data_IF_986410257174
#
_entry.id   IF_986410257174
#
_cell.length_a   1.000
_cell.length_b   1.000
_cell.length_c   1.000
_cell.angle_alpha   90.00
_cell.angle_beta   90.00
_cell.angle_gamma   90.00
#
_symmetry.space_group_name_H-M   'P 1'
#
loop_
_entity.id
_entity.type
_entity.pdbx_description
1 polymer ?
#
# COMPACT_ATOMS: atom_id res chain seq x y z
N UNK A 1 -11.81 -12.26 -4.35
CA UNK A 1 -10.03 -12.47 -4.13
C UNK A 1 -10.11 -11.31 -5.50
N UNK A 2 -9.98 -10.68 -6.46
CA UNK A 2 -9.62 -9.63 -7.68
C UNK A 2 -9.90 -8.07 -6.73
N UNK A 3 -10.98 -8.21 -5.94
CA UNK A 3 -10.94 -7.16 -5.02
C UNK A 3 -10.03 -6.60 -4.44
N UNK A 4 -9.22 -7.74 -3.64
CA UNK A 4 -8.07 -7.32 -2.71
C UNK A 4 -7.14 -6.70 -3.36
N UNK A 5 -6.70 -7.39 -4.51
CA UNK A 5 -5.56 -6.90 -5.49
C UNK A 5 -6.02 -5.99 -6.07
N UNK A 6 -7.06 -5.02 -6.70
CA UNK A 6 -7.26 -3.98 -6.70
C UNK A 6 -7.13 -2.80 -6.26
N UNK A 7 -7.41 -3.82 -5.02
CA UNK A 7 -7.02 -2.24 -4.05
C UNK A 7 -4.96 -2.17 -3.58
N UNK A 8 -4.44 -3.32 -3.73
CA UNK A 8 -3.17 -3.54 -3.20
C UNK A 8 -2.32 -2.54 -4.83
N UNK A 9 -2.83 -2.29 -5.96
CA UNK A 9 -2.27 -1.80 -6.91
C UNK A 9 -2.69 -0.36 -6.56
N UNK A 10 -3.92 -0.03 -5.95
CA UNK A 10 -4.12 1.51 -5.61
C UNK A 10 -3.46 1.74 -4.96
N UNK A 11 -2.81 1.43 -3.92
CA UNK A 11 -2.23 2.03 -2.76
C UNK A 11 -0.30 1.70 -3.26
N UNK A 12 -0.63 0.96 -4.00
CA UNK A 12 0.93 1.07 -4.75
C UNK A 12 0.95 2.12 -5.72
N UNK A 13 -0.18 2.98 -6.26
CA UNK A 13 0.06 3.94 -7.48
C UNK A 13 0.31 5.15 -5.90
N UNK A 14 -0.49 5.03 -5.41
CA UNK A 14 -0.19 6.28 -4.24
C UNK A 14 1.05 6.33 -3.98
N UNK A 15 1.60 5.42 -3.72
CA UNK A 15 3.34 5.66 -2.83
C UNK A 15 3.81 5.86 -4.06
N UNK A 16 3.78 5.51 -5.33
CA UNK A 16 4.30 6.02 -6.32
C UNK A 16 4.31 7.62 -6.41
N UNK A 17 3.00 8.07 -6.36
CA UNK A 17 2.46 9.50 -6.27
C UNK A 17 3.73 10.15 -4.77
N UNK A 18 3.67 9.44 -4.27
CA UNK A 18 4.80 10.05 -3.14
C UNK A 18 3.79 10.26 -1.60
N UNK A 19 2.66 10.18 -2.14
CA UNK A 19 1.56 9.65 -0.81
C UNK A 19 2.69 8.88 0.54
N UNK A 20 2.25 9.31 1.75
CA UNK A 20 2.59 8.56 3.06
C UNK A 20 1.77 7.28 2.89
N UNK A 21 2.52 6.42 3.84
CA UNK A 21 1.48 5.23 4.17
C UNK A 21 0.64 5.42 5.41
N UNK A 22 0.78 6.57 6.01
CA UNK A 22 -0.85 6.97 6.76
C UNK A 22 -1.69 7.34 6.06
N UNK A 23 -0.70 8.19 5.11
CA UNK A 23 -2.25 8.59 4.14
C UNK A 23 -3.58 7.71 3.70
N UNK A 24 -2.48 6.85 3.15
CA UNK A 24 -2.66 5.72 2.16
C UNK A 24 -3.54 5.35 2.81
N UNK A 25 -3.20 4.88 4.52
CA UNK A 25 -4.08 3.49 5.23
C UNK A 25 -5.27 4.43 5.22
N UNK A 26 -5.29 5.79 5.51
CA UNK A 26 -6.85 6.87 6.11
C UNK A 26 -7.77 6.79 5.03
N UNK A 27 -7.37 6.26 3.69
CA UNK A 27 -8.06 6.68 2.72
C UNK A 27 -8.41 5.30 2.53
N UNK A 28 -7.93 4.11 2.84
CA UNK A 28 -8.52 2.72 2.19
C UNK A 28 -8.37 1.92 3.57
N UNK A 29 -8.41 2.37 4.97
CA UNK A 29 -8.62 2.02 5.68
C UNK A 29 -9.93 1.07 6.18
N UNK A 30 -10.74 1.16 5.17
CA UNK A 30 -12.17 0.59 5.19
C UNK A 30 -12.02 -0.53 4.40
N UNK A 31 -10.66 -0.73 3.69
CA UNK A 31 -10.69 -2.05 2.94
C UNK A 31 -9.26 -2.91 3.37
N UNK A 32 -8.32 -2.09 4.22
CA UNK A 32 -6.92 -2.38 4.31
C UNK A 32 -7.06 -2.52 5.77
N UNK A 33 -6.10 -2.76 6.54
CA UNK A 33 -5.18 -2.53 8.05
C UNK A 33 -4.15 -1.92 7.50
N UNK A 34 -3.57 -1.20 8.53
CA UNK A 34 -2.70 -0.59 8.74
C UNK A 34 -1.51 -0.96 8.51
N UNK A 35 -1.17 -2.47 8.99
CA UNK A 35 -0.38 -3.43 8.60
C UNK A 35 -0.15 -3.67 7.20
N UNK A 36 -1.13 -3.94 6.41
CA UNK A 36 -1.52 -4.10 5.08
C UNK A 36 -0.64 -3.13 4.52
N UNK A 37 -0.72 -1.86 4.47
CA UNK A 37 -0.06 -0.92 3.93
C UNK A 37 0.94 -0.67 3.96
N UNK A 38 1.54 -1.04 5.37
CA UNK A 38 3.01 -0.68 5.72
C UNK A 38 3.48 -2.04 5.33
N UNK A 39 3.23 -3.12 4.39
CA UNK A 39 3.87 -4.23 3.85
C UNK A 39 3.92 -3.84 2.69
N UNK A 40 3.30 -3.01 2.04
CA UNK A 40 3.73 -3.02 0.82
C UNK A 40 4.03 -1.94 0.34
N UNK A 41 4.36 -0.62 1.36
CA UNK A 41 5.54 -0.41 1.03
C UNK A 41 6.39 -0.32 1.49
N UNK A 42 6.78 -0.84 2.51
CA UNK A 42 8.02 -1.69 2.90
C UNK A 42 8.63 -2.64 1.92
N UNK A 43 7.70 -2.78 0.94
CA UNK A 43 8.04 -4.22 0.22
C UNK A 43 8.88 -3.80 -0.93
N UNK A 44 8.41 -2.34 -1.22
CA UNK A 44 8.93 -2.05 -2.53
C UNK A 44 10.89 -1.81 -1.84
N UNK A 45 10.89 -0.76 -0.56
CA UNK A 45 12.09 -1.39 0.30
C UNK A 45 12.83 -1.99 -0.32
N UNK A 46 12.41 -3.14 0.52
CA UNK A 46 13.07 -4.17 0.36
C UNK A 46 13.02 -5.10 -0.86
N UNK A 47 12.42 -5.16 -1.71
CA UNK A 47 12.97 -5.41 -3.14
C UNK A 47 14.42 -4.37 -3.82
N UNK A 48 14.63 -3.61 -3.58
CA UNK A 48 15.70 -2.84 -3.79
C UNK A 48 16.74 -3.46 -3.27
N UNK A 49 17.11 -4.12 -2.19
CA UNK A 49 17.90 -5.11 -1.34
C UNK A 49 18.02 -6.22 -2.13
N UNK A 50 17.51 -6.72 -2.16
CA UNK A 50 17.48 -8.11 -2.94
C UNK A 50 17.98 -8.37 -4.58
#
# INVERSE_FOLDING_TARGET
MGFFKDIEIEIMHWQALGRSPEETYIYFKDYVTQEDVARIFARDCDEETA
#
